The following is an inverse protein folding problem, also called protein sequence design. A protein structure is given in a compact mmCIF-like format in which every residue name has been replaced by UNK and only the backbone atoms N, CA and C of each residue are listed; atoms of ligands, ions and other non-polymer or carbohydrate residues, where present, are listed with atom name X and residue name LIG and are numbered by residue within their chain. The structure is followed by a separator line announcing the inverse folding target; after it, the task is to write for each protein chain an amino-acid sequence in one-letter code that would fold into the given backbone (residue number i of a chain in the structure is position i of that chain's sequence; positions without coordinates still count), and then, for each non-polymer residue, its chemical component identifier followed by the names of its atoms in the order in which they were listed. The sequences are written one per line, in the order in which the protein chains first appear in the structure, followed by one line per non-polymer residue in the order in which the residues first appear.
data_IF_826743598464
#
_entry.id   IF_826743598464
#
_cell.length_a   1.000
_cell.length_b   1.000
_cell.length_c   1.000
_cell.angle_alpha   90.00
_cell.angle_beta   90.00
_cell.angle_gamma   90.00
#
_symmetry.space_group_name_H-M   'P 1'
#
loop_
_entity.id
_entity.type
_entity.pdbx_description
1 polymer ?
2 non-polymer ?
3 water ?
#
# COMPACT_ATOMS: atom_id res chain seq x y z
N UNK A 1 24.71 -28.44 -9.16
CA UNK A 1 24.14 -29.77 -8.95
C UNK A 1 22.86 -29.64 -8.15
N UNK A 2 22.29 -30.77 -7.71
CA UNK A 2 21.00 -30.73 -7.07
C UNK A 2 21.05 -30.14 -5.67
N UNK A 3 22.21 -30.18 -5.01
CA UNK A 3 22.34 -29.47 -3.74
C UNK A 3 22.18 -27.97 -3.93
N UNK A 4 22.79 -27.42 -4.99
CA UNK A 4 22.63 -25.99 -5.25
C UNK A 4 21.20 -25.65 -5.61
N UNK A 5 20.54 -26.51 -6.40
CA UNK A 5 19.15 -26.26 -6.77
C UNK A 5 18.29 -26.19 -5.52
N UNK A 6 18.49 -27.12 -4.59
CA UNK A 6 17.71 -27.12 -3.35
C UNK A 6 17.89 -25.81 -2.59
N UNK A 7 19.13 -25.36 -2.44
CA UNK A 7 19.41 -24.12 -1.72
C UNK A 7 18.70 -22.94 -2.37
N UNK A 8 18.76 -22.86 -3.69
CA UNK A 8 18.19 -21.71 -4.39
C UNK A 8 16.67 -21.77 -4.36
N UNK A 9 16.08 -22.96 -4.58
CA UNK A 9 14.62 -23.06 -4.52
C UNK A 9 14.10 -22.71 -3.13
N UNK A 10 14.80 -23.15 -2.07
CA UNK A 10 14.35 -22.82 -0.73
C UNK A 10 14.39 -21.30 -0.50
N UNK A 11 15.41 -20.61 -1.03
CA UNK A 11 15.47 -19.17 -0.88
C UNK A 11 14.35 -18.48 -1.65
N UNK A 12 14.05 -18.94 -2.87
CA UNK A 12 12.94 -18.33 -3.60
C UNK A 12 11.62 -18.56 -2.89
N UNK A 13 11.48 -19.70 -2.21
CA UNK A 13 10.21 -19.95 -1.52
C UNK A 13 10.01 -19.03 -0.32
N UNK A 14 11.06 -18.35 0.14
CA UNK A 14 10.87 -17.38 1.22
C UNK A 14 10.26 -16.07 0.74
N UNK A 15 10.17 -15.83 -0.57
CA UNK A 15 9.61 -14.59 -1.08
C UNK A 15 8.13 -14.53 -0.73
N UNK A 16 7.74 -13.49 0.01
CA UNK A 16 6.35 -13.24 0.39
C UNK A 16 5.93 -11.89 -0.18
N UNK A 17 5.06 -11.91 -1.19
CA UNK A 17 4.67 -10.67 -1.87
C UNK A 17 3.39 -10.05 -1.31
N UNK A 18 2.77 -10.68 -0.31
CA UNK A 18 1.46 -10.37 0.27
C UNK A 18 0.37 -11.01 -0.58
N UNK A 19 -0.05 -12.20 -0.17
CA UNK A 19 -0.99 -12.95 -0.97
C UNK A 19 -2.41 -12.41 -0.90
N UNK A 20 -2.64 -11.30 -0.21
CA UNK A 20 -3.94 -10.66 -0.28
C UNK A 20 -4.03 -9.65 -1.40
N UNK A 21 -2.93 -9.38 -2.13
CA UNK A 21 -2.99 -8.51 -3.31
C UNK A 21 -3.88 -9.14 -4.40
N UNK A 22 -4.29 -8.31 -5.36
CA UNK A 22 -5.15 -8.79 -6.45
C UNK A 22 -4.57 -10.05 -7.08
N UNK A 23 -5.41 -11.06 -7.29
CA UNK A 23 -4.93 -12.34 -7.80
C UNK A 23 -4.20 -12.16 -9.12
N UNK A 24 -4.76 -11.36 -10.01
CA UNK A 24 -4.17 -11.22 -11.34
C UNK A 24 -2.85 -10.46 -11.29
N UNK A 25 -2.68 -9.58 -10.29
CA UNK A 25 -1.39 -8.92 -10.09
C UNK A 25 -0.35 -9.93 -9.59
N UNK A 26 -0.71 -10.74 -8.58
CA UNK A 26 0.22 -11.73 -8.07
C UNK A 26 0.62 -12.72 -9.16
N UNK A 27 -0.33 -13.14 -9.99
CA UNK A 27 -0.03 -14.03 -11.10
C UNK A 27 1.06 -13.43 -11.99
N UNK A 28 0.91 -12.16 -12.34
CA UNK A 28 1.91 -11.50 -13.18
C UNK A 28 3.24 -11.35 -12.45
N UNK A 29 3.20 -10.85 -11.21
CA UNK A 29 4.44 -10.60 -10.49
C UNK A 29 5.23 -11.88 -10.27
N UNK A 30 4.54 -12.96 -9.89
CA UNK A 30 5.23 -14.23 -9.66
C UNK A 30 5.75 -14.83 -10.95
N UNK A 31 4.99 -14.70 -12.04
CA UNK A 31 5.45 -15.25 -13.30
C UNK A 31 6.71 -14.52 -13.78
N UNK A 32 6.78 -13.21 -13.56
CA UNK A 32 7.99 -12.49 -13.92
C UNK A 32 9.20 -12.96 -13.12
N UNK A 33 9.03 -13.17 -11.82
CA UNK A 33 10.13 -13.66 -10.98
C UNK A 33 10.54 -15.05 -11.44
N UNK A 34 9.56 -15.92 -11.68
CA UNK A 34 9.81 -17.28 -12.16
C UNK A 34 10.61 -17.28 -13.46
N UNK A 35 10.21 -16.45 -14.42
CA UNK A 35 10.77 -16.57 -15.76
C UNK A 35 12.05 -15.77 -15.92
N UNK A 36 12.19 -14.66 -15.21
CA UNK A 36 13.37 -13.83 -15.38
C UNK A 36 14.46 -14.12 -14.36
N UNK A 37 14.15 -14.77 -13.24
CA UNK A 37 15.14 -14.98 -12.19
C UNK A 37 15.25 -16.45 -11.78
N UNK A 38 14.16 -17.07 -11.33
CA UNK A 38 14.27 -18.41 -10.74
C UNK A 38 14.71 -19.44 -11.78
N UNK A 39 14.01 -19.50 -12.90
CA UNK A 39 14.36 -20.51 -13.91
C UNK A 39 15.77 -20.32 -14.45
N UNK A 40 16.20 -19.12 -14.85
CA UNK A 40 17.58 -19.02 -15.36
C UNK A 40 18.64 -19.27 -14.29
N UNK A 41 18.39 -18.89 -13.03
CA UNK A 41 19.41 -19.15 -12.00
C UNK A 41 19.50 -20.65 -11.72
N UNK A 42 18.34 -21.32 -11.70
CA UNK A 42 18.33 -22.77 -11.47
C UNK A 42 19.07 -23.49 -12.59
N UNK A 43 18.89 -23.04 -13.84
CA UNK A 43 19.65 -23.60 -14.94
C UNK A 43 21.14 -23.48 -14.71
N UNK A 44 21.58 -22.31 -14.26
CA UNK A 44 23.01 -22.09 -14.03
C UNK A 44 23.53 -22.98 -12.90
N UNK A 45 22.89 -22.91 -11.72
CA UNK A 45 23.49 -23.61 -10.58
C UNK A 45 23.28 -25.12 -10.67
N UNK A 46 22.29 -25.57 -11.42
CA UNK A 46 22.18 -27.00 -11.68
C UNK A 46 23.40 -27.57 -12.38
N UNK A 47 24.07 -26.76 -13.19
CA UNK A 47 25.25 -27.21 -13.89
C UNK A 47 26.52 -27.23 -13.07
N UNK A 48 26.52 -26.65 -11.88
CA UNK A 48 27.73 -26.67 -11.07
C UNK A 48 28.08 -28.09 -10.64
N UNK A 49 29.38 -28.35 -10.51
CA UNK A 49 29.81 -29.57 -9.84
C UNK A 49 29.33 -29.53 -8.39
N UNK A 50 29.03 -30.69 -7.80
CA UNK A 50 28.47 -30.69 -6.43
C UNK A 50 29.34 -29.97 -5.40
N UNK A 51 30.66 -29.98 -5.56
CA UNK A 51 31.56 -29.35 -4.61
C UNK A 51 31.71 -27.85 -4.84
N UNK A 52 31.16 -27.32 -5.93
CA UNK A 52 31.29 -25.88 -6.18
C UNK A 52 30.56 -25.10 -5.11
N UNK A 53 31.18 -24.04 -4.63
CA UNK A 53 30.59 -23.21 -3.59
C UNK A 53 29.74 -22.10 -4.22
N UNK A 54 28.46 -22.11 -3.88
CA UNK A 54 27.51 -21.08 -4.30
C UNK A 54 27.52 -19.96 -3.26
N UNK A 55 27.47 -18.71 -3.73
CA UNK A 55 27.44 -17.57 -2.81
C UNK A 55 26.02 -17.34 -2.33
N UNK A 56 25.74 -17.74 -1.08
CA UNK A 56 24.41 -17.48 -0.54
C UNK A 56 24.18 -15.98 -0.37
N UNK A 57 25.23 -15.23 -0.05
CA UNK A 57 25.09 -13.77 0.05
C UNK A 57 24.60 -13.17 -1.27
N UNK A 58 25.14 -13.65 -2.38
CA UNK A 58 24.70 -13.20 -3.70
C UNK A 58 23.21 -13.47 -3.91
N UNK A 59 22.75 -14.70 -3.59
CA UNK A 59 21.36 -15.05 -3.79
C UNK A 59 20.46 -14.26 -2.84
N UNK A 60 20.90 -14.09 -1.59
CA UNK A 60 20.08 -13.36 -0.62
C UNK A 60 19.95 -11.90 -1.01
N UNK A 61 21.01 -11.30 -1.56
CA UNK A 61 20.88 -9.92 -2.02
C UNK A 61 19.91 -9.84 -3.19
N UNK A 62 19.93 -10.85 -4.06
CA UNK A 62 18.97 -10.91 -5.14
C UNK A 62 17.55 -10.94 -4.58
N UNK A 63 17.32 -11.77 -3.56
CA UNK A 63 15.98 -11.84 -2.96
C UNK A 63 15.56 -10.47 -2.43
N UNK A 64 16.47 -9.79 -1.72
CA UNK A 64 16.15 -8.46 -1.18
C UNK A 64 15.74 -7.49 -2.28
N UNK A 65 16.43 -7.54 -3.42
CA UNK A 65 16.08 -6.62 -4.49
C UNK A 65 14.76 -6.98 -5.15
N UNK A 66 14.40 -8.26 -5.20
CA UNK A 66 13.08 -8.64 -5.69
C UNK A 66 11.99 -7.93 -4.90
N UNK A 67 12.13 -7.86 -3.57
CA UNK A 67 11.11 -7.15 -2.80
C UNK A 67 11.04 -5.68 -3.20
N UNK A 68 12.19 -5.05 -3.44
CA UNK A 68 12.17 -3.64 -3.82
C UNK A 68 11.54 -3.46 -5.20
N UNK A 69 11.88 -4.34 -6.13
CA UNK A 69 11.38 -4.21 -7.50
C UNK A 69 9.89 -4.49 -7.55
N UNK A 70 9.43 -5.53 -6.84
CA UNK A 70 8.00 -5.82 -6.82
C UNK A 70 7.23 -4.72 -6.09
N UNK A 71 7.81 -4.15 -5.03
CA UNK A 71 7.13 -3.05 -4.36
C UNK A 71 6.92 -1.87 -5.30
N UNK A 72 7.91 -1.59 -6.14
CA UNK A 72 7.76 -0.52 -7.12
C UNK A 72 6.65 -0.85 -8.12
N UNK A 73 6.64 -2.08 -8.62
CA UNK A 73 5.59 -2.55 -9.52
C UNK A 73 4.21 -2.36 -8.88
N UNK A 74 4.09 -2.80 -7.62
CA UNK A 74 2.79 -2.74 -6.97
C UNK A 74 2.32 -1.30 -6.78
N UNK A 75 3.24 -0.40 -6.43
CA UNK A 75 2.84 1.00 -6.26
C UNK A 75 2.30 1.57 -7.57
N UNK A 76 2.95 1.25 -8.70
CA UNK A 76 2.51 1.76 -9.98
C UNK A 76 1.26 1.05 -10.49
N UNK A 77 1.01 -0.17 -10.03
CA UNK A 77 -0.22 -0.88 -10.35
C UNK A 77 -1.40 -0.29 -9.59
N UNK A 78 -1.15 0.21 -8.39
CA UNK A 78 -2.22 0.65 -7.52
C UNK A 78 -2.20 2.17 -7.34
N UNK A 79 -1.85 2.65 -6.14
CA UNK A 79 -2.13 4.05 -5.78
C UNK A 79 -1.36 5.05 -6.65
N UNK A 80 -0.18 4.68 -7.12
CA UNK A 80 0.64 5.61 -7.90
C UNK A 80 0.40 5.48 -9.40
N UNK A 81 -0.58 4.70 -9.82
CA UNK A 81 -0.88 4.63 -11.24
C UNK A 81 -1.37 5.96 -11.74
N UNK A 82 -0.74 6.44 -12.80
CA UNK A 82 -0.88 7.80 -13.28
C UNK A 82 -2.04 7.95 -14.26
N UNK A 83 -2.14 7.04 -15.23
CA UNK A 83 -3.00 7.24 -16.38
C UNK A 83 -4.33 6.51 -16.27
N UNK A 84 -4.51 5.64 -15.27
CA UNK A 84 -5.70 4.81 -15.18
C UNK A 84 -6.05 4.59 -13.73
N UNK A 85 -7.18 3.92 -13.50
CA UNK A 85 -7.65 3.67 -12.16
C UNK A 85 -6.78 2.65 -11.45
N UNK A 86 -6.48 2.86 -10.17
CA UNK A 86 -5.69 1.86 -9.43
C UNK A 86 -6.29 0.47 -9.62
N UNK A 87 -5.40 -0.51 -9.78
CA UNK A 87 -5.71 -1.93 -10.02
C UNK A 87 -6.22 -2.23 -11.42
N UNK A 88 -6.26 -1.25 -12.32
CA UNK A 88 -6.75 -1.53 -13.66
C UNK A 88 -5.71 -2.34 -14.45
N UNK A 89 -6.20 -3.06 -15.46
CA UNK A 89 -5.30 -3.86 -16.29
C UNK A 89 -4.37 -2.94 -17.05
N UNK A 90 -4.83 -1.72 -17.36
CA UNK A 90 -3.94 -0.77 -18.01
C UNK A 90 -2.80 -0.38 -17.09
N UNK A 91 -3.08 -0.19 -15.80
CA UNK A 91 -2.02 0.13 -14.86
C UNK A 91 -1.04 -1.02 -14.74
N UNK A 92 -1.56 -2.24 -14.60
CA UNK A 92 -0.68 -3.41 -14.55
C UNK A 92 0.18 -3.47 -15.79
N UNK A 93 -0.44 -3.43 -16.98
CA UNK A 93 0.30 -3.54 -18.22
C UNK A 93 1.28 -2.39 -18.38
N UNK A 94 0.86 -1.17 -18.02
CA UNK A 94 1.74 0.00 -18.14
C UNK A 94 2.96 -0.08 -17.23
N UNK A 95 2.90 -0.82 -16.12
CA UNK A 95 4.03 -0.96 -15.20
C UNK A 95 4.80 -2.26 -15.41
N UNK A 96 4.22 -3.21 -16.13
CA UNK A 96 4.83 -4.54 -16.19
C UNK A 96 6.12 -4.55 -16.98
N UNK A 97 6.19 -3.79 -18.09
CA UNK A 97 7.41 -3.80 -18.90
C UNK A 97 8.62 -3.37 -18.09
N UNK A 98 8.46 -2.31 -17.27
CA UNK A 98 9.60 -1.86 -16.49
C UNK A 98 9.93 -2.80 -15.35
N UNK A 99 8.91 -3.42 -14.75
CA UNK A 99 9.14 -4.46 -13.76
C UNK A 99 10.05 -5.54 -14.33
N UNK A 100 9.71 -6.02 -15.53
CA UNK A 100 10.51 -7.07 -16.14
C UNK A 100 11.90 -6.58 -16.51
N UNK A 101 12.01 -5.34 -17.01
CA UNK A 101 13.33 -4.79 -17.32
C UNK A 101 14.22 -4.77 -16.07
N UNK A 102 13.64 -4.39 -14.93
CA UNK A 102 14.40 -4.36 -13.70
C UNK A 102 14.80 -5.75 -13.25
N UNK A 103 13.92 -6.75 -13.42
CA UNK A 103 14.28 -8.13 -13.09
C UNK A 103 15.40 -8.64 -13.99
N UNK A 104 15.36 -8.30 -15.28
CA UNK A 104 16.42 -8.73 -16.19
C UNK A 104 17.75 -8.14 -15.77
N UNK A 105 17.77 -6.86 -15.38
CA UNK A 105 19.01 -6.26 -14.93
C UNK A 105 19.51 -6.91 -13.64
N UNK A 106 18.59 -7.24 -12.73
CA UNK A 106 18.98 -7.94 -11.51
C UNK A 106 19.56 -9.31 -11.81
N UNK A 107 18.95 -10.04 -12.75
CA UNK A 107 19.52 -11.32 -13.15
C UNK A 107 20.95 -11.16 -13.65
N UNK A 108 21.19 -10.19 -14.53
CA UNK A 108 22.52 -10.00 -15.09
C UNK A 108 23.56 -9.70 -14.02
N UNK A 109 23.19 -8.89 -13.02
CA UNK A 109 24.12 -8.60 -11.94
C UNK A 109 24.31 -9.81 -11.03
N UNK A 110 23.23 -10.56 -10.76
CA UNK A 110 23.32 -11.71 -9.88
C UNK A 110 24.21 -12.78 -10.48
N UNK A 111 24.14 -12.98 -11.79
CA UNK A 111 24.99 -13.97 -12.45
C UNK A 111 26.46 -13.76 -12.09
N UNK A 112 26.87 -12.50 -11.96
CA UNK A 112 28.28 -12.20 -11.72
C UNK A 112 28.76 -12.70 -10.36
N UNK A 113 27.87 -12.83 -9.37
CA UNK A 113 28.32 -13.17 -8.03
C UNK A 113 27.93 -14.58 -7.57
N UNK A 114 27.29 -15.37 -8.43
CA UNK A 114 26.77 -16.67 -7.99
C UNK A 114 27.89 -17.58 -7.51
N UNK A 115 29.03 -17.58 -8.21
CA UNK A 115 30.13 -18.44 -7.84
C UNK A 115 30.93 -17.75 -6.75
N UNK A 116 31.10 -18.44 -5.63
CA UNK A 116 31.82 -17.88 -4.51
C UNK A 116 33.33 -17.84 -4.78
N UNK B 1 13.64 -3.42 5.22
CA UNK B 1 14.12 -4.41 4.26
C UNK B 1 13.17 -5.60 4.17
N UNK B 2 13.56 -6.62 3.40
CA UNK B 2 12.63 -7.71 3.13
C UNK B 2 12.37 -8.57 4.37
N UNK B 3 13.36 -8.70 5.26
CA UNK B 3 13.10 -9.43 6.50
C UNK B 3 11.98 -8.78 7.30
N UNK B 4 11.94 -7.45 7.32
CA UNK B 4 10.89 -6.74 8.04
C UNK B 4 9.54 -6.95 7.38
N UNK B 5 9.51 -6.88 6.04
CA UNK B 5 8.27 -7.11 5.30
C UNK B 5 7.72 -8.49 5.62
N UNK B 6 8.58 -9.52 5.56
CA UNK B 6 8.18 -10.88 5.89
C UNK B 6 7.55 -10.96 7.27
N UNK B 7 8.18 -10.34 8.25
CA UNK B 7 7.64 -10.38 9.61
C UNK B 7 6.28 -9.72 9.70
N UNK B 8 6.15 -8.53 9.10
CA UNK B 8 4.87 -7.83 9.18
C UNK B 8 3.79 -8.62 8.47
N UNK B 9 4.09 -9.17 7.28
CA UNK B 9 3.07 -9.95 6.58
C UNK B 9 2.67 -11.18 7.37
N UNK B 10 3.64 -11.85 8.01
CA UNK B 10 3.33 -13.01 8.85
C UNK B 10 2.34 -12.63 9.95
N UNK B 11 2.57 -11.49 10.60
CA UNK B 11 1.66 -11.09 11.67
C UNK B 11 0.28 -10.68 11.12
N UNK B 12 0.24 -9.97 9.99
CA UNK B 12 -1.07 -9.62 9.45
C UNK B 12 -1.85 -10.87 9.02
N UNK B 13 -1.16 -11.92 8.58
CA UNK B 13 -1.87 -13.15 8.23
C UNK B 13 -2.59 -13.78 9.41
N UNK B 14 -2.19 -13.46 10.64
CA UNK B 14 -2.90 -14.04 11.79
C UNK B 14 -4.25 -13.40 12.04
N UNK B 15 -4.57 -12.26 11.43
CA UNK B 15 -5.88 -11.63 11.63
C UNK B 15 -6.95 -12.56 11.07
N UNK B 16 -7.91 -12.94 11.93
CA UNK B 16 -9.04 -13.78 11.52
C UNK B 16 -10.32 -13.09 11.97
N UNK B 17 -11.00 -12.45 11.02
CA UNK B 17 -12.18 -11.64 11.31
C UNK B 17 -13.48 -12.42 11.34
N UNK B 18 -13.45 -13.73 11.07
CA UNK B 18 -14.60 -14.64 10.96
C UNK B 18 -15.18 -14.55 9.56
N UNK B 19 -14.77 -15.48 8.70
CA UNK B 19 -15.19 -15.43 7.30
C UNK B 19 -16.63 -15.85 7.09
N UNK B 20 -17.41 -16.08 8.16
CA UNK B 20 -18.84 -16.32 8.04
C UNK B 20 -19.68 -15.05 8.05
N UNK B 21 -19.08 -13.90 8.35
CA UNK B 21 -19.78 -12.62 8.28
C UNK B 21 -20.18 -12.31 6.85
N UNK B 22 -21.16 -11.41 6.70
CA UNK B 22 -21.66 -11.09 5.36
C UNK B 22 -20.51 -10.72 4.44
N UNK B 23 -20.53 -11.28 3.22
CA UNK B 23 -19.47 -11.07 2.25
C UNK B 23 -19.15 -9.59 2.07
N UNK B 24 -20.18 -8.77 1.86
CA UNK B 24 -19.90 -7.36 1.56
C UNK B 24 -19.38 -6.61 2.78
N UNK B 25 -19.76 -7.04 3.99
CA UNK B 25 -19.15 -6.48 5.18
C UNK B 25 -17.67 -6.82 5.25
N UNK B 26 -17.31 -8.09 5.01
CA UNK B 26 -15.91 -8.49 5.10
C UNK B 26 -15.06 -7.74 4.08
N UNK B 27 -15.61 -7.50 2.90
CA UNK B 27 -14.86 -6.76 1.88
C UNK B 27 -14.52 -5.36 2.38
N UNK B 28 -15.48 -4.69 3.01
CA UNK B 28 -15.24 -3.36 3.58
C UNK B 28 -14.27 -3.43 4.76
N UNK B 29 -14.47 -4.37 5.69
CA UNK B 29 -13.59 -4.46 6.84
C UNK B 29 -12.15 -4.71 6.40
N UNK B 30 -11.95 -5.65 5.48
CA UNK B 30 -10.59 -5.96 5.04
C UNK B 30 -9.99 -4.81 4.25
N UNK B 31 -10.80 -4.11 3.45
CA UNK B 31 -10.28 -2.95 2.72
C UNK B 31 -9.71 -1.90 3.66
N UNK B 32 -10.41 -1.62 4.76
CA UNK B 32 -9.88 -0.64 5.72
C UNK B 32 -8.54 -1.07 6.29
N UNK B 33 -8.43 -2.33 6.69
CA UNK B 33 -7.16 -2.82 7.24
C UNK B 33 -6.07 -2.76 6.19
N UNK B 34 -6.38 -3.17 4.96
CA UNK B 34 -5.39 -3.15 3.87
C UNK B 34 -4.85 -1.74 3.65
N UNK B 35 -5.74 -0.75 3.54
CA UNK B 35 -5.34 0.58 3.11
C UNK B 35 -4.84 1.47 4.24
N UNK B 36 -5.30 1.25 5.47
CA UNK B 36 -4.90 2.14 6.55
C UNK B 36 -3.85 1.52 7.46
N UNK B 37 -3.61 0.21 7.37
CA UNK B 37 -2.63 -0.42 8.24
C UNK B 37 -1.62 -1.23 7.46
N UNK B 38 -2.05 -2.27 6.72
CA UNK B 38 -1.06 -3.20 6.18
C UNK B 38 -0.18 -2.53 5.12
N UNK B 39 -0.80 -1.93 4.10
CA UNK B 39 0.04 -1.37 3.03
C UNK B 39 0.90 -0.20 3.53
N UNK B 40 0.38 0.73 4.34
CA UNK B 40 1.29 1.81 4.79
C UNK B 40 2.38 1.32 5.73
N UNK B 41 2.13 0.32 6.56
CA UNK B 41 3.20 -0.17 7.43
C UNK B 41 4.23 -0.93 6.61
N UNK B 42 3.78 -1.71 5.62
CA UNK B 42 4.72 -2.40 4.71
C UNK B 42 5.58 -1.38 3.98
N UNK B 43 5.00 -0.25 3.56
CA UNK B 43 5.79 0.78 2.90
C UNK B 43 6.88 1.31 3.83
N UNK B 44 6.54 1.56 5.09
CA UNK B 44 7.52 2.06 6.05
C UNK B 44 8.63 1.04 6.27
N UNK B 45 8.27 -0.20 6.64
CA UNK B 45 9.30 -1.14 7.07
C UNK B 45 10.11 -1.63 5.86
N UNK B 46 9.51 -1.62 4.67
CA UNK B 46 10.26 -1.97 3.46
C UNK B 46 11.49 -1.10 3.28
N UNK B 47 11.41 0.15 3.74
CA UNK B 47 12.52 1.09 3.62
C UNK B 47 13.57 1.01 4.69
N UNK B 48 13.33 0.25 5.76
CA UNK B 48 14.35 0.11 6.80
C UNK B 48 15.62 -0.51 6.26
N UNK B 49 16.76 -0.01 6.74
CA UNK B 49 18.02 -0.72 6.54
C UNK B 49 17.92 -2.13 7.13
N UNK B 50 18.64 -3.09 6.55
CA UNK B 50 18.53 -4.48 7.03
C UNK B 50 18.81 -4.63 8.52
N UNK B 51 19.73 -3.83 9.06
CA UNK B 51 20.13 -3.93 10.47
C UNK B 51 19.17 -3.23 11.43
N UNK B 52 18.25 -2.41 10.93
CA UNK B 52 17.26 -1.79 11.79
C UNK B 52 16.39 -2.85 12.45
N UNK B 53 16.07 -2.67 13.73
CA UNK B 53 15.28 -3.64 14.46
C UNK B 53 13.82 -3.21 14.48
N UNK B 54 12.94 -4.12 14.04
CA UNK B 54 11.49 -3.93 14.08
C UNK B 54 10.92 -4.55 15.35
N UNK B 55 10.02 -3.82 16.00
CA UNK B 55 9.36 -4.34 17.22
C UNK B 55 8.17 -5.21 16.84
N UNK B 56 8.33 -6.53 16.95
CA UNK B 56 7.20 -7.43 16.69
C UNK B 56 6.10 -7.19 17.70
N UNK B 57 6.46 -6.95 18.95
CA UNK B 57 5.44 -6.73 19.98
C UNK B 57 4.58 -5.51 19.67
N UNK B 58 5.17 -4.49 19.07
CA UNK B 58 4.41 -3.34 18.60
C UNK B 58 3.33 -3.76 17.60
N UNK B 59 3.71 -4.58 16.62
CA UNK B 59 2.76 -5.01 15.60
C UNK B 59 1.72 -5.96 16.19
N UNK B 60 2.14 -6.88 17.04
CA UNK B 60 1.18 -7.79 17.68
C UNK B 60 0.15 -7.01 18.51
N UNK B 61 0.60 -5.98 19.22
CA UNK B 61 -0.34 -5.20 20.01
C UNK B 61 -1.30 -4.45 19.12
N UNK B 62 -0.81 -3.95 17.99
CA UNK B 62 -1.68 -3.30 17.02
C UNK B 62 -2.76 -4.26 16.52
N UNK B 63 -2.40 -5.52 16.29
CA UNK B 63 -3.39 -6.50 15.86
C UNK B 63 -4.49 -6.67 16.90
N UNK B 64 -4.13 -6.68 18.20
CA UNK B 64 -5.15 -6.76 19.24
C UNK B 64 -6.12 -5.59 19.16
N UNK B 65 -5.59 -4.40 18.86
CA UNK B 65 -6.48 -3.25 18.74
C UNK B 65 -7.35 -3.34 17.48
N UNK B 66 -6.86 -3.96 16.40
CA UNK B 66 -7.68 -4.13 15.20
C UNK B 66 -8.94 -4.93 15.53
N UNK B 67 -8.79 -5.98 16.33
CA UNK B 67 -9.96 -6.79 16.65
C UNK B 67 -11.01 -5.98 17.39
N UNK B 68 -10.58 -5.05 18.25
CA UNK B 68 -11.58 -4.25 18.96
C UNK B 68 -12.25 -3.25 18.02
N UNK B 69 -11.47 -2.65 17.11
CA UNK B 69 -12.02 -1.66 16.17
C UNK B 69 -12.95 -2.34 15.17
N UNK B 70 -12.52 -3.46 14.60
CA UNK B 70 -13.41 -4.17 13.67
C UNK B 70 -14.60 -4.74 14.42
N UNK B 71 -14.40 -5.18 15.67
CA UNK B 71 -15.52 -5.62 16.47
C UNK B 71 -16.58 -4.54 16.62
N UNK B 72 -16.15 -3.29 16.79
CA UNK B 72 -17.12 -2.19 16.97
C UNK B 72 -17.84 -1.89 15.67
N UNK B 73 -17.11 -1.92 14.55
CA UNK B 73 -17.71 -1.81 13.22
C UNK B 73 -18.80 -2.86 13.06
N UNK B 74 -18.47 -4.11 13.41
CA UNK B 74 -19.42 -5.20 13.26
C UNK B 74 -20.60 -5.07 14.20
N UNK B 75 -20.37 -4.59 15.42
CA UNK B 75 -21.44 -4.41 16.39
C UNK B 75 -22.47 -3.40 15.88
N UNK B 76 -21.99 -2.33 15.24
CA UNK B 76 -22.89 -1.33 14.67
C UNK B 76 -23.57 -1.84 13.40
N UNK B 77 -22.85 -2.63 12.61
CA UNK B 77 -23.42 -3.21 11.40
C UNK B 77 -24.53 -4.22 11.71
N UNK B 78 -24.33 -5.05 12.72
CA UNK B 78 -25.17 -6.21 12.98
C UNK B 78 -26.26 -5.97 14.02
N UNK B 79 -26.20 -4.85 14.74
CA UNK B 79 -27.12 -4.68 15.86
C UNK B 79 -27.35 -3.21 16.20
N UNK B 80 -26.29 -2.49 16.57
CA UNK B 80 -26.44 -1.15 17.13
C UNK B 80 -26.41 -0.12 16.01
N UNK B 81 -27.45 -0.18 15.18
CA UNK B 81 -27.57 0.69 14.02
C UNK B 81 -28.71 1.65 14.29
N UNK B 82 -28.40 2.95 14.30
CA UNK B 82 -29.35 3.94 14.74
C UNK B 82 -30.53 4.07 13.78
N UNK B 83 -30.26 4.06 12.46
CA UNK B 83 -31.24 4.52 11.50
C UNK B 83 -31.65 3.50 10.42
N UNK B 84 -30.99 2.36 10.33
CA UNK B 84 -31.29 1.42 9.25
C UNK B 84 -31.36 0.01 9.81
N UNK B 85 -31.70 -0.94 8.96
CA UNK B 85 -31.91 -2.33 9.37
C UNK B 85 -30.59 -3.03 9.61
N UNK B 86 -30.42 -3.72 10.73
CA UNK B 86 -29.19 -4.49 10.95
C UNK B 86 -28.86 -5.39 9.76
N UNK B 87 -27.56 -5.48 9.46
CA UNK B 87 -26.93 -6.27 8.40
C UNK B 87 -27.13 -5.64 7.03
N UNK B 88 -27.71 -4.44 6.95
CA UNK B 88 -27.87 -3.78 5.67
C UNK B 88 -26.61 -3.01 5.26
N UNK B 89 -26.50 -2.76 3.96
CA UNK B 89 -25.40 -1.95 3.49
C UNK B 89 -25.51 -0.53 4.06
N UNK B 90 -26.75 -0.07 4.34
CA UNK B 90 -26.89 1.26 4.93
C UNK B 90 -26.28 1.30 6.33
N UNK B 91 -26.50 0.27 7.15
CA UNK B 91 -25.86 0.22 8.47
C UNK B 91 -24.36 0.15 8.36
N UNK B 92 -23.84 -0.62 7.40
CA UNK B 92 -22.41 -0.63 7.15
C UNK B 92 -21.91 0.78 6.89
N UNK B 93 -22.54 1.48 5.94
CA UNK B 93 -22.07 2.80 5.57
C UNK B 93 -22.16 3.78 6.74
N UNK B 94 -23.18 3.63 7.58
CA UNK B 94 -23.33 4.55 8.71
C UNK B 94 -22.24 4.38 9.76
N UNK B 95 -21.58 3.23 9.80
CA UNK B 95 -20.52 2.98 10.77
C UNK B 95 -19.12 3.11 10.18
N UNK B 96 -19.02 3.31 8.87
CA UNK B 96 -17.74 3.17 8.20
C UNK B 96 -16.80 4.35 8.46
N UNK B 97 -17.33 5.56 8.61
CA UNK B 97 -16.44 6.69 8.89
C UNK B 97 -15.72 6.49 10.22
N UNK B 98 -16.43 5.98 11.24
CA UNK B 98 -15.77 5.74 12.53
C UNK B 98 -14.73 4.65 12.39
N UNK B 99 -15.02 3.60 11.62
CA UNK B 99 -14.05 2.54 11.38
C UNK B 99 -12.79 3.11 10.75
N UNK B 100 -12.96 3.85 9.66
CA UNK B 100 -11.84 4.47 8.95
C UNK B 100 -11.00 5.33 9.88
N UNK B 101 -11.67 6.19 10.65
CA UNK B 101 -10.98 7.14 11.52
C UNK B 101 -10.22 6.41 12.61
N UNK B 102 -10.82 5.35 13.15
CA UNK B 102 -10.18 4.61 14.24
C UNK B 102 -8.96 3.84 13.72
N UNK B 103 -9.03 3.31 12.50
CA UNK B 103 -7.87 2.65 11.92
C UNK B 103 -6.74 3.66 11.66
N UNK B 104 -7.09 4.85 11.18
CA UNK B 104 -6.06 5.88 10.95
C UNK B 104 -5.38 6.26 12.25
N UNK B 105 -6.17 6.45 13.33
CA UNK B 105 -5.58 6.77 14.62
C UNK B 105 -4.69 5.65 15.11
N UNK B 106 -5.11 4.39 14.89
CA UNK B 106 -4.27 3.26 15.27
C UNK B 106 -2.98 3.22 14.47
N UNK B 107 -3.04 3.56 13.18
CA UNK B 107 -1.83 3.63 12.38
C UNK B 107 -0.86 4.66 12.98
N UNK B 108 -1.35 5.86 13.30
CA UNK B 108 -0.48 6.88 13.85
C UNK B 108 0.17 6.43 15.16
N UNK B 109 -0.60 5.74 16.01
CA UNK B 109 -0.03 5.23 17.26
C UNK B 109 1.01 4.15 17.00
N UNK B 110 0.74 3.28 16.04
CA UNK B 110 1.61 2.14 15.78
C UNK B 110 2.94 2.60 15.23
N UNK B 111 2.93 3.66 14.40
CA UNK B 111 4.19 4.22 13.92
C UNK B 111 5.16 4.53 15.05
N UNK B 112 4.65 4.91 16.22
CA UNK B 112 5.51 5.35 17.32
C UNK B 112 6.32 4.22 17.93
N UNK B 113 5.91 2.96 17.77
CA UNK B 113 6.64 1.86 18.37
C UNK B 113 7.27 0.91 17.37
N UNK B 114 7.15 1.17 16.06
CA UNK B 114 7.68 0.21 15.07
C UNK B 114 9.17 0.00 15.22
N UNK B 115 9.92 1.07 15.45
CA UNK B 115 11.37 0.99 15.59
C UNK B 115 11.73 0.54 16.99
N UNK B 116 12.38 -0.61 17.09
CA UNK B 116 12.84 -1.16 18.37
C UNK B 116 14.21 -0.61 18.74
N UNK C 1 -19.72 3.87 -12.29
CA UNK C 1 -19.37 3.22 -13.55
C UNK C 1 -18.11 3.85 -14.14
N UNK C 2 -17.72 3.40 -15.33
CA UNK C 2 -16.47 3.87 -15.90
C UNK C 2 -16.52 5.35 -16.27
N UNK C 3 -17.69 5.86 -16.66
CA UNK C 3 -17.78 7.28 -16.96
C UNK C 3 -17.47 8.11 -15.71
N UNK C 4 -17.94 7.66 -14.54
CA UNK C 4 -17.61 8.37 -13.31
C UNK C 4 -16.13 8.28 -12.99
N UNK C 5 -15.54 7.09 -13.16
CA UNK C 5 -14.11 6.94 -12.92
C UNK C 5 -13.30 7.92 -13.78
N UNK C 6 -13.67 8.03 -15.06
CA UNK C 6 -12.93 8.92 -15.96
C UNK C 6 -13.02 10.37 -15.50
N UNK C 7 -14.20 10.81 -15.06
CA UNK C 7 -14.35 12.17 -14.55
C UNK C 7 -13.41 12.42 -13.38
N UNK C 8 -13.39 11.49 -12.43
CA UNK C 8 -12.54 11.66 -11.26
C UNK C 8 -11.07 11.61 -11.63
N UNK C 9 -10.68 10.67 -12.52
CA UNK C 9 -9.29 10.59 -12.95
C UNK C 9 -8.85 11.91 -13.55
N UNK C 10 -9.68 12.49 -14.42
CA UNK C 10 -9.32 13.72 -15.08
C UNK C 10 -9.13 14.83 -14.07
N UNK C 11 -10.01 14.91 -13.07
CA UNK C 11 -9.88 16.00 -12.11
C UNK C 11 -8.63 15.84 -11.24
N UNK C 12 -8.31 14.61 -10.82
CA UNK C 12 -7.06 14.47 -10.07
C UNK C 12 -5.84 14.79 -10.92
N UNK C 13 -5.90 14.54 -12.24
CA UNK C 13 -4.78 14.86 -13.12
C UNK C 13 -4.54 16.36 -13.21
N UNK C 14 -5.54 17.19 -12.89
CA UNK C 14 -5.33 18.63 -12.95
C UNK C 14 -4.50 19.17 -11.79
N UNK C 15 -4.32 18.40 -10.71
CA UNK C 15 -3.56 18.91 -9.57
C UNK C 15 -2.12 19.17 -9.99
N UNK C 16 -1.65 20.40 -9.75
CA UNK C 16 -0.35 20.88 -10.19
C UNK C 16 0.39 21.40 -8.96
N UNK C 17 1.14 20.52 -8.31
CA UNK C 17 2.00 20.90 -7.20
C UNK C 17 3.26 21.58 -7.71
N UNK C 18 3.90 22.32 -6.83
CA UNK C 18 5.12 23.06 -7.15
C UNK C 18 6.29 22.07 -7.17
N UNK C 19 6.73 21.70 -8.37
CA UNK C 19 7.77 20.68 -8.47
C UNK C 19 9.16 21.20 -8.16
N UNK C 20 9.30 22.49 -7.80
CA UNK C 20 10.58 22.95 -7.27
C UNK C 20 10.78 22.54 -5.81
N UNK C 21 9.74 22.08 -5.13
CA UNK C 21 9.85 21.66 -3.73
C UNK C 21 10.71 20.40 -3.62
N UNK C 22 11.25 20.18 -2.41
CA UNK C 22 12.07 18.99 -2.15
C UNK C 22 11.38 17.75 -2.69
N UNK C 23 12.14 16.92 -3.40
CA UNK C 23 11.58 15.69 -3.97
C UNK C 23 11.00 14.76 -2.91
N UNK C 24 11.66 14.63 -1.75
CA UNK C 24 11.11 13.75 -0.73
C UNK C 24 9.85 14.33 -0.11
N UNK C 25 9.71 15.66 -0.09
CA UNK C 25 8.44 16.24 0.31
C UNK C 25 7.34 15.93 -0.70
N UNK C 26 7.63 16.10 -1.99
CA UNK C 26 6.62 15.87 -3.02
C UNK C 26 6.15 14.43 -3.01
N UNK C 27 7.06 13.49 -2.78
CA UNK C 27 6.71 12.08 -2.69
C UNK C 27 5.68 11.85 -1.57
N UNK C 28 5.90 12.46 -0.41
CA UNK C 28 4.95 12.33 0.69
C UNK C 28 3.62 13.02 0.36
N UNK C 29 3.68 14.22 -0.21
CA UNK C 29 2.46 14.95 -0.52
C UNK C 29 1.61 14.18 -1.51
N UNK C 30 2.23 13.67 -2.58
CA UNK C 30 1.49 12.91 -3.59
C UNK C 30 0.99 11.60 -3.01
N UNK C 31 1.79 10.92 -2.20
CA UNK C 31 1.35 9.65 -1.63
C UNK C 31 0.08 9.82 -0.82
N UNK C 32 0.00 10.90 -0.03
CA UNK C 32 -1.20 11.13 0.77
C UNK C 32 -2.43 11.33 -0.08
N UNK C 33 -2.30 12.15 -1.14
CA UNK C 33 -3.44 12.42 -2.03
C UNK C 33 -3.86 11.15 -2.73
N UNK C 34 -2.89 10.40 -3.23
CA UNK C 34 -3.18 9.18 -3.99
C UNK C 34 -3.91 8.16 -3.12
N UNK C 35 -3.49 8.00 -1.87
CA UNK C 35 -4.02 6.91 -1.04
C UNK C 35 -5.25 7.31 -0.26
N UNK C 36 -5.38 8.57 0.17
CA UNK C 36 -6.50 8.94 1.03
C UNK C 36 -7.62 9.64 0.29
N UNK C 37 -7.41 10.07 -0.95
CA UNK C 37 -8.47 10.72 -1.72
C UNK C 37 -8.70 10.01 -3.04
N UNK C 38 -7.68 9.91 -3.89
CA UNK C 38 -7.92 9.42 -5.24
C UNK C 38 -8.37 7.97 -5.26
N UNK C 39 -7.62 7.08 -4.60
CA UNK C 39 -8.01 5.67 -4.55
C UNK C 39 -9.41 5.47 -3.98
N UNK C 40 -9.75 5.98 -2.80
CA UNK C 40 -11.07 5.63 -2.24
C UNK C 40 -12.22 6.31 -2.96
N UNK C 41 -12.01 7.49 -3.55
CA UNK C 41 -13.10 8.12 -4.30
C UNK C 41 -13.33 7.36 -5.60
N UNK C 42 -12.27 6.97 -6.30
CA UNK C 42 -12.44 6.14 -7.49
C UNK C 42 -13.16 4.84 -7.15
N UNK C 43 -12.81 4.25 -6.00
CA UNK C 43 -13.49 3.02 -5.57
C UNK C 43 -14.99 3.23 -5.41
N UNK C 44 -15.38 4.32 -4.76
CA UNK C 44 -16.80 4.62 -4.56
C UNK C 44 -17.50 4.83 -5.90
N UNK C 45 -17.00 5.75 -6.73
CA UNK C 45 -17.78 6.09 -7.91
C UNK C 45 -17.76 4.95 -8.93
N UNK C 46 -16.77 4.07 -8.88
CA UNK C 46 -16.79 2.93 -9.77
C UNK C 46 -17.99 2.04 -9.55
N UNK C 47 -18.46 1.95 -8.31
CA UNK C 47 -19.63 1.15 -7.97
C UNK C 47 -20.96 1.77 -8.38
N UNK C 48 -20.97 3.04 -8.80
CA UNK C 48 -22.23 3.67 -9.20
C UNK C 48 -22.82 3.00 -10.43
N UNK C 49 -24.15 2.83 -10.43
CA UNK C 49 -24.84 2.49 -11.65
C UNK C 49 -24.56 3.56 -12.71
N UNK C 50 -24.50 3.19 -13.99
CA UNK C 50 -24.16 4.18 -15.02
C UNK C 50 -25.07 5.41 -15.01
N UNK C 51 -26.32 5.26 -14.60
CA UNK C 51 -27.28 6.36 -14.61
C UNK C 51 -27.23 7.23 -13.36
N UNK C 52 -26.49 6.80 -12.34
CA UNK C 52 -26.31 7.63 -11.15
C UNK C 52 -25.51 8.88 -11.49
N UNK C 53 -25.92 10.02 -10.95
CA UNK C 53 -25.29 11.30 -11.25
C UNK C 53 -24.22 11.62 -10.21
N UNK C 54 -22.99 11.82 -10.67
CA UNK C 54 -21.90 12.29 -9.83
C UNK C 54 -21.89 13.81 -9.81
N UNK C 55 -21.72 14.39 -8.62
CA UNK C 55 -21.65 15.84 -8.49
C UNK C 55 -20.24 16.30 -8.88
N UNK C 56 -20.11 16.88 -10.07
CA UNK C 56 -18.81 17.40 -10.45
C UNK C 56 -18.37 18.51 -9.52
N UNK C 57 -19.32 19.32 -9.04
CA UNK C 57 -18.99 20.41 -8.12
C UNK C 57 -18.37 19.88 -6.83
N UNK C 58 -18.90 18.76 -6.32
CA UNK C 58 -18.33 18.15 -5.12
C UNK C 58 -16.87 17.78 -5.34
N UNK C 59 -16.57 17.10 -6.45
CA UNK C 59 -15.20 16.67 -6.70
C UNK C 59 -14.29 17.88 -6.93
N UNK C 60 -14.78 18.87 -7.67
CA UNK C 60 -13.97 20.06 -7.94
C UNK C 60 -13.63 20.81 -6.65
N UNK C 61 -14.57 20.92 -5.72
CA UNK C 61 -14.27 21.57 -4.46
C UNK C 61 -13.21 20.78 -3.68
N UNK C 62 -13.30 19.46 -3.74
CA UNK C 62 -12.29 18.62 -3.09
C UNK C 62 -10.91 18.88 -3.68
N UNK C 63 -10.82 18.99 -5.01
CA UNK C 63 -9.54 19.28 -5.65
C UNK C 63 -9.01 20.61 -5.17
N UNK C 64 -9.88 21.61 -5.04
CA UNK C 64 -9.45 22.92 -4.56
C UNK C 64 -8.92 22.83 -3.14
N UNK C 65 -9.59 22.06 -2.27
CA UNK C 65 -9.12 21.93 -0.90
C UNK C 65 -7.79 21.17 -0.79
N UNK C 66 -7.48 20.28 -1.75
CA UNK C 66 -6.17 19.61 -1.74
C UNK C 66 -5.05 20.64 -1.72
N UNK C 67 -5.17 21.69 -2.54
CA UNK C 67 -4.15 22.72 -2.56
C UNK C 67 -4.00 23.40 -1.20
N UNK C 68 -5.12 23.62 -0.50
CA UNK C 68 -5.06 24.25 0.83
C UNK C 68 -4.33 23.34 1.81
N UNK C 69 -4.71 22.06 1.83
CA UNK C 69 -4.10 21.11 2.76
C UNK C 69 -2.63 20.91 2.43
N UNK C 70 -2.29 20.77 1.16
CA UNK C 70 -0.89 20.62 0.80
C UNK C 70 -0.09 21.86 1.17
N UNK C 71 -0.70 23.05 1.01
CA UNK C 71 -0.01 24.25 1.43
C UNK C 71 0.30 24.26 2.91
N UNK C 72 -0.66 23.80 3.73
CA UNK C 72 -0.43 23.72 5.17
C UNK C 72 0.65 22.72 5.51
N UNK C 73 0.64 21.56 4.84
CA UNK C 73 1.67 20.55 5.01
C UNK C 73 3.04 21.14 4.71
N UNK C 74 3.15 21.86 3.59
CA UNK C 74 4.44 22.45 3.22
C UNK C 74 4.89 23.49 4.24
N UNK C 75 3.96 24.27 4.79
CA UNK C 75 4.32 25.25 5.79
C UNK C 75 4.94 24.58 7.01
N UNK C 76 4.33 23.49 7.48
CA UNK C 76 4.88 22.81 8.65
C UNK C 76 6.19 22.12 8.32
N UNK C 77 6.38 21.69 7.07
CA UNK C 77 7.65 21.14 6.62
C UNK C 77 8.73 22.21 6.60
N UNK C 78 8.34 23.47 6.41
CA UNK C 78 9.32 24.54 6.24
C UNK C 78 9.33 25.52 7.41
N UNK C 79 8.86 26.75 7.19
CA UNK C 79 9.08 27.82 8.15
C UNK C 79 8.33 27.62 9.45
N UNK C 80 7.27 26.82 9.46
CA UNK C 80 6.49 26.56 10.66
C UNK C 80 6.87 25.23 11.32
N UNK C 81 7.99 24.64 10.94
CA UNK C 81 8.49 23.44 11.63
C UNK C 81 9.01 23.83 13.00
N UNK C 82 8.53 23.13 14.03
CA UNK C 82 8.77 23.61 15.39
C UNK C 82 10.07 23.08 16.00
N UNK C 83 10.44 21.84 15.71
CA UNK C 83 11.47 21.15 16.49
C UNK C 83 12.76 20.86 15.74
N UNK C 84 12.79 21.02 14.42
CA UNK C 84 13.98 20.69 13.64
C UNK C 84 14.20 21.76 12.58
N UNK C 85 15.31 21.60 11.84
CA UNK C 85 15.66 22.55 10.79
C UNK C 85 14.68 22.46 9.63
N UNK C 86 14.16 23.58 9.14
CA UNK C 86 13.21 23.53 8.03
C UNK C 86 13.77 22.75 6.84
N UNK C 87 12.88 22.03 6.16
CA UNK C 87 13.14 21.21 4.98
C UNK C 87 13.87 19.92 5.30
N UNK C 88 14.09 19.61 6.57
CA UNK C 88 14.75 18.37 6.94
C UNK C 88 13.79 17.18 6.83
N UNK C 89 14.37 15.98 6.75
CA UNK C 89 13.55 14.77 6.79
C UNK C 89 12.83 14.67 8.13
N UNK C 90 13.46 15.16 9.21
CA UNK C 90 12.80 15.18 10.51
C UNK C 90 11.56 16.07 10.50
N UNK C 91 11.66 17.26 9.90
CA UNK C 91 10.48 18.12 9.84
C UNK C 91 9.38 17.46 9.03
N UNK C 92 9.74 16.74 7.96
CA UNK C 92 8.74 16.04 7.17
C UNK C 92 8.05 14.97 8.00
N UNK C 93 8.82 14.17 8.74
CA UNK C 93 8.21 13.13 9.55
C UNK C 93 7.27 13.72 10.60
N UNK C 94 7.67 14.85 11.20
CA UNK C 94 6.86 15.49 12.23
C UNK C 94 5.54 16.02 11.66
N UNK C 95 5.50 16.33 10.36
CA UNK C 95 4.30 16.90 9.75
C UNK C 95 3.36 15.85 9.17
N UNK C 96 3.78 14.57 9.11
CA UNK C 96 3.01 13.56 8.38
C UNK C 96 1.63 13.36 8.98
N UNK C 97 1.55 13.29 10.31
CA UNK C 97 0.29 12.88 10.94
C UNK C 97 -0.82 13.91 10.71
N UNK C 98 -0.51 15.21 10.83
CA UNK C 98 -1.55 16.21 10.60
C UNK C 98 -2.01 16.21 9.14
N UNK C 99 -1.08 16.00 8.22
CA UNK C 99 -1.44 15.92 6.81
C UNK C 99 -2.38 14.76 6.57
N UNK C 100 -2.01 13.58 7.06
CA UNK C 100 -2.87 12.40 6.98
C UNK C 100 -4.26 12.68 7.53
N UNK C 101 -4.32 13.29 8.71
CA UNK C 101 -5.60 13.57 9.36
C UNK C 101 -6.44 14.52 8.52
N UNK C 102 -5.83 15.57 7.99
CA UNK C 102 -6.60 16.52 7.19
C UNK C 102 -7.11 15.89 5.91
N UNK C 103 -6.30 15.03 5.27
CA UNK C 103 -6.75 14.35 4.06
C UNK C 103 -7.93 13.43 4.35
N UNK C 104 -7.86 12.67 5.45
CA UNK C 104 -8.96 11.77 5.81
C UNK C 104 -10.23 12.55 6.12
N UNK C 105 -10.10 13.69 6.82
CA UNK C 105 -11.28 14.52 7.07
C UNK C 105 -11.89 15.04 5.77
N UNK C 106 -11.04 15.48 4.84
CA UNK C 106 -11.55 15.93 3.54
C UNK C 106 -12.23 14.79 2.78
N UNK C 107 -11.68 13.59 2.87
CA UNK C 107 -12.33 12.45 2.23
C UNK C 107 -13.74 12.23 2.80
N UNK C 108 -13.86 12.22 4.13
CA UNK C 108 -15.16 11.99 4.75
C UNK C 108 -16.15 13.08 4.38
N UNK C 109 -15.69 14.33 4.32
CA UNK C 109 -16.60 15.41 3.93
C UNK C 109 -17.04 15.24 2.48
N UNK C 110 -16.10 14.86 1.61
CA UNK C 110 -16.38 14.72 0.18
C UNK C 110 -17.38 13.61 -0.07
N UNK C 111 -17.26 12.49 0.66
CA UNK C 111 -18.23 11.39 0.51
C UNK C 111 -19.67 11.88 0.59
N UNK C 112 -19.92 12.88 1.45
CA UNK C 112 -21.28 13.32 1.68
C UNK C 112 -21.91 13.99 0.46
N UNK C 113 -21.11 14.54 -0.45
CA UNK C 113 -21.66 15.29 -1.59
C UNK C 113 -21.44 14.63 -2.94
N UNK C 114 -20.87 13.42 -2.98
CA UNK C 114 -20.53 12.82 -4.26
C UNK C 114 -21.78 12.54 -5.10
N UNK C 115 -22.83 12.03 -4.46
CA UNK C 115 -24.06 11.74 -5.17
C UNK C 115 -24.85 13.04 -5.37
N UNK C 116 -25.08 13.39 -6.63
CA UNK C 116 -25.86 14.57 -6.92
C UNK C 116 -27.34 14.33 -6.64
#
# INVERSE_FOLDING_TARGET
ANNHIRTVLKLFRTIDLDDSKKSFYLTAAKYGIQTQLREPIIRIVGGYLPSTKLSEACVKNMISEVYEIEGDFYSKFSYACEDHAPYSVECLEDARDDYLTQLVELFKETKKCLRE
ANNHIRTVLKLFRTIDLDDSKKSFYLTAAKYGIQTQLREPIIRIVGGYLPSTKLSEACVKNMISEVYEIEGDFYSKFSYACEDHAPYSVECLEDARDDYLTQLVELFKETKKCLRE
ANNHIRTVLKLFRTIDLDDSKKSFYLTAAKYGIQTQLREPIIRIVGGYLPSTKLSEACVKNMISEVYEIEGDFYSKFSYACEDHAPYSVECLEDARDDYLTQLVELFKETKKCLRE
#
